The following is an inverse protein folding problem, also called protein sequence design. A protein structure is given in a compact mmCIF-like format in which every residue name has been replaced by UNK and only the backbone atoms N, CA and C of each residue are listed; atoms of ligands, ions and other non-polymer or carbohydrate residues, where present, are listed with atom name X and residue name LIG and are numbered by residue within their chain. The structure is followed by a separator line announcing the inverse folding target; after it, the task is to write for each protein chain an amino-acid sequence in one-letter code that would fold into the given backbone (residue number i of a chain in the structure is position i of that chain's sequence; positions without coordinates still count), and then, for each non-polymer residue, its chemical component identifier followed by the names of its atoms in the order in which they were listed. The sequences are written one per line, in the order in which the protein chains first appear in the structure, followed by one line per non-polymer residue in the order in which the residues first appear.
data_IF_134908103951
#
_entry.id   IF_134908103951
#
_cell.length_a   1.000
_cell.length_b   1.000
_cell.length_c   1.000
_cell.angle_alpha   90.00
_cell.angle_beta   90.00
_cell.angle_gamma   90.00
#
_symmetry.space_group_name_H-M   'P 1'
#
loop_
_entity.id
_entity.type
_entity.pdbx_description
1 polymer ?
#
# COMPACT_ATOMS: atom_id res chain seq x y z
N UNK A 1 -13.79 15.07 15.27
CA UNK A 1 -14.03 15.09 13.46
C UNK A 1 -12.81 14.97 12.91
N UNK A 2 -12.60 14.40 11.92
CA UNK A 2 -11.35 13.96 11.52
C UNK A 2 -12.06 15.18 9.96
N UNK A 3 -10.96 16.11 9.69
CA UNK A 3 -12.38 16.97 8.33
C UNK A 3 -11.54 16.10 7.06
N UNK A 4 -12.39 16.13 6.48
CA UNK A 4 -12.53 15.33 4.83
C UNK A 4 -12.06 16.26 3.84
N UNK A 5 -11.20 16.39 3.27
CA UNK A 5 -10.99 17.58 2.07
C UNK A 5 -12.12 17.20 0.98
N UNK A 6 -12.63 17.69 1.30
CA UNK A 6 -14.16 18.03 -0.15
C UNK A 6 -14.01 18.76 -1.16
N UNK A 7 -12.64 19.42 -0.80
CA UNK A 7 -12.73 20.17 -3.01
C UNK A 7 -11.57 19.15 -3.52
N UNK A 8 -10.87 18.47 -2.97
CA UNK A 8 -9.20 17.59 -3.34
C UNK A 8 -8.46 18.55 -3.61
N UNK A 9 -8.22 19.06 -3.26
CA UNK A 9 -7.42 20.13 -2.94
C UNK A 9 -5.46 19.31 -2.84
N UNK A 10 -5.82 17.90 -2.10
CA UNK A 10 -5.08 17.42 -1.15
C UNK A 10 -4.42 16.47 -2.78
N UNK A 11 -2.66 16.95 -2.58
CA UNK A 11 -2.14 16.12 -3.50
C UNK A 11 -2.14 14.17 -2.88
N UNK A 12 -2.10 14.10 -4.27
CA UNK A 12 -1.96 12.10 -3.74
C UNK A 12 -1.23 11.84 -2.67
N UNK A 13 0.25 12.25 -2.56
CA UNK A 13 0.67 11.98 -1.38
C UNK A 13 0.17 11.98 0.17
N UNK A 14 -0.38 13.12 -0.07
CA UNK A 14 -1.15 13.83 1.68
C UNK A 14 -2.66 12.88 1.76
N UNK A 15 -2.96 12.89 0.88
CA UNK A 15 -4.23 11.24 0.69
C UNK A 15 -3.73 9.65 1.29
N UNK A 16 -2.76 9.75 0.44
CA UNK A 16 -1.96 8.27 0.96
C UNK A 16 -1.71 8.31 2.35
N UNK A 17 -1.03 9.58 2.61
CA UNK A 17 -0.39 9.43 4.04
C UNK A 17 -1.02 9.83 5.26
N UNK A 18 -2.63 10.37 5.21
CA UNK A 18 -3.62 10.05 5.76
C UNK A 18 -4.05 9.01 6.28
N UNK A 19 -4.46 8.48 4.81
CA UNK A 19 -5.00 7.00 4.92
C UNK A 19 -4.24 6.01 5.66
N UNK A 20 -3.06 5.84 5.66
CA UNK A 20 -2.25 5.02 6.53
C UNK A 20 -2.14 5.38 8.00
N UNK A 21 -2.18 6.55 8.26
CA UNK A 21 -2.48 7.36 9.76
C UNK A 21 -3.95 7.06 10.22
N UNK A 22 -4.62 6.81 9.31
CA UNK A 22 -6.17 6.19 9.64
C UNK A 22 -6.15 4.47 9.83
N UNK A 23 -6.10 4.74 9.40
CA UNK A 23 -5.61 2.96 9.29
C UNK A 23 -5.13 2.32 10.71
N UNK A 24 -3.96 2.82 10.69
CA UNK A 24 -3.06 2.57 12.35
C UNK A 24 -3.39 3.28 13.36
N UNK A 25 -4.69 3.84 13.63
CA UNK A 25 -6.10 4.36 14.52
C UNK A 25 -7.02 3.72 14.28
N UNK A 26 -7.22 2.85 13.33
CA UNK A 26 -8.53 2.18 13.57
C UNK A 26 -8.13 0.66 13.70
N UNK A 27 -6.81 -0.10 13.43
CA UNK A 27 -6.75 -1.12 13.24
C UNK A 27 -6.44 -2.07 14.39
N UNK A 28 -7.44 -3.44 14.40
CA UNK A 28 -7.53 -4.15 15.55
C UNK A 28 -6.15 -4.47 16.49
N UNK A 29 -5.60 -4.75 17.62
CA UNK A 29 -4.63 -5.17 17.72
C UNK A 29 -4.00 -6.81 17.42
N UNK A 30 -2.49 -6.50 17.14
CA UNK A 30 -2.41 -7.77 16.18
C UNK A 30 -2.18 -8.07 15.01
N UNK A 31 -3.14 -7.33 14.21
CA UNK A 31 -3.51 -6.78 12.86
C UNK A 31 -1.88 -6.71 12.25
N UNK A 32 -1.50 -5.84 12.69
CA UNK A 32 0.09 -5.18 12.05
C UNK A 32 1.28 -5.46 13.21
N UNK A 33 2.36 -5.69 12.57
CA UNK A 33 3.46 -5.80 13.01
C UNK A 33 3.69 -4.53 14.21
N UNK A 34 4.56 -4.50 15.02
CA UNK A 34 5.16 -3.32 16.00
C UNK A 34 5.54 -2.20 15.16
N UNK A 35 6.64 -2.88 14.04
CA UNK A 35 7.42 -2.09 13.11
C UNK A 35 6.20 -1.79 11.84
N UNK A 36 5.48 -2.10 11.57
CA UNK A 36 4.26 -1.75 10.80
C UNK A 36 3.46 -0.65 10.91
N UNK A 37 2.98 -0.84 12.26
CA UNK A 37 2.18 0.08 13.36
C UNK A 37 2.75 1.54 13.49
N UNK A 38 4.30 1.63 13.97
CA UNK A 38 5.41 2.66 13.39
C UNK A 38 5.34 3.26 12.46
N UNK A 39 5.62 2.61 11.43
CA UNK A 39 5.67 3.15 10.01
C UNK A 39 4.19 3.34 9.34
N UNK A 40 2.75 3.68 9.57
CA UNK A 40 1.50 3.64 9.51
C UNK A 40 1.18 5.16 10.58
N UNK A 41 1.56 5.11 11.29
CA UNK A 41 1.54 6.14 12.34
C UNK A 41 2.04 7.29 11.86
N UNK A 42 3.31 7.78 10.97
CA UNK A 42 3.97 8.58 10.25
C UNK A 42 3.85 8.72 8.81
N UNK A 43 2.41 7.47 8.42
CA UNK A 43 1.71 7.54 7.01
C UNK A 43 2.61 7.25 6.23
N UNK A 44 3.28 6.53 6.41
CA UNK A 44 4.24 5.07 5.33
C UNK A 44 3.06 3.73 5.55
N UNK A 45 3.17 3.31 4.09
CA UNK A 45 2.63 2.00 4.04
C UNK A 45 3.16 1.21 4.60
N UNK A 46 2.41 -0.08 4.97
CA UNK A 46 3.10 -1.17 5.95
C UNK A 46 4.01 -1.91 5.27
N UNK A 47 4.83 -2.56 5.42
CA UNK A 47 6.22 -3.48 4.61
C UNK A 47 5.13 -5.05 4.85
N UNK A 48 5.86 -5.47 3.56
CA UNK A 48 5.59 -6.79 3.75
C UNK A 48 7.25 -7.93 3.55
N UNK A 49 7.99 -8.66 3.48
CA UNK A 49 8.93 -9.11 3.25
C UNK A 49 8.70 -10.42 2.10
N UNK A 50 9.07 -10.67 0.70
CA UNK A 50 8.75 -11.12 -0.30
C UNK A 50 10.10 -12.12 -0.91
N UNK A 51 9.86 -12.99 -0.86
CA UNK A 51 10.64 -13.63 -2.86
C UNK A 51 9.62 -13.65 -4.06
N UNK A 52 10.86 -13.12 -4.80
CA UNK A 52 9.99 -12.66 -5.97
C UNK A 52 10.83 -13.20 -7.28
N UNK A 53 10.71 -13.60 -8.38
CA UNK A 53 11.39 -13.64 -9.59
C UNK A 53 11.67 -11.90 -10.40
N UNK A 54 12.88 -11.79 -10.47
CA UNK A 54 12.96 -10.66 -11.13
C UNK A 54 13.21 -10.75 -12.45
N UNK A 55 12.36 -10.07 -13.14
CA UNK A 55 12.34 -10.34 -14.92
C UNK A 55 14.00 -9.96 -15.31
N UNK A 56 14.52 -8.62 -14.70
CA UNK A 56 15.44 -8.08 -15.70
C UNK A 56 17.06 -8.60 -15.43
N UNK A 57 16.76 -9.41 -14.17
CA UNK A 57 17.83 -10.28 -13.66
C UNK A 57 17.96 -11.40 -13.66
N UNK A 58 16.88 -11.87 -14.42
CA UNK A 58 16.70 -13.37 -14.39
C UNK A 58 16.93 -14.59 -12.80
N UNK A 59 16.55 -13.25 -11.75
CA UNK A 59 16.99 -14.12 -10.34
C UNK A 59 16.12 -14.11 -9.77
N UNK A 60 15.77 -15.23 -8.70
CA UNK A 60 15.25 -14.59 -7.35
C UNK A 60 15.61 -13.62 -6.52
N UNK A 61 15.23 -13.18 -5.61
CA UNK A 61 15.42 -12.20 -4.69
C UNK A 61 14.62 -11.94 -3.48
N UNK A 62 15.13 -11.86 -2.35
CA UNK A 62 14.40 -11.49 -1.64
C UNK A 62 14.55 -9.77 -1.18
N UNK A 63 12.81 -8.84 -1.21
CA UNK A 63 13.42 -8.18 -0.38
C UNK A 63 11.70 -7.45 0.66
N UNK A 64 11.99 -6.00 0.90
CA UNK A 64 11.22 -5.87 1.63
C UNK A 64 10.05 -4.91 0.67
N UNK A 65 8.95 -4.64 0.50
CA UNK A 65 7.86 -4.51 -0.22
C UNK A 65 7.04 -3.55 0.35
N UNK A 66 6.91 -2.56 0.01
CA UNK A 66 5.29 -1.43 0.57
C UNK A 66 4.30 -2.53 -0.26
N UNK A 67 2.98 -2.10 0.91
CA UNK A 67 1.67 -2.16 0.44
C UNK A 67 1.48 -0.91 -0.02
N UNK A 68 0.37 -1.09 -1.57
CA UNK A 68 0.07 0.17 -2.03
C UNK A 68 -1.47 0.41 -1.86
N UNK A 69 -1.93 1.90 -2.52
CA UNK A 69 -3.02 1.39 -2.43
C UNK A 69 -3.88 2.10 -3.85
N UNK A 70 -4.64 1.18 -4.37
CA UNK A 70 -5.50 1.54 -5.74
C UNK A 70 -6.57 2.05 -5.75
N UNK A 71 -7.17 2.67 -6.61
CA UNK A 71 -8.45 3.33 -6.64
C UNK A 71 -9.23 2.84 -7.48
N UNK A 72 -10.58 2.06 -6.60
CA UNK A 72 -11.49 0.80 -7.40
C UNK A 72 -13.00 1.14 -8.38
N UNK A 73 -12.95 2.51 -8.15
CA UNK A 73 -14.48 2.62 -8.61
C UNK A 73 -14.09 4.10 -9.66
N UNK A 74 -13.37 4.74 -9.28
CA UNK A 74 -12.74 5.89 -9.95
C UNK A 74 -11.51 6.11 -10.14
N UNK A 75 -10.69 5.53 -11.52
CA UNK A 75 -8.86 5.93 -11.29
C UNK A 75 -9.05 7.25 -10.92
N UNK A 76 -7.23 7.06 -10.76
CA UNK A 76 -6.64 8.40 -10.44
C UNK A 76 -6.77 9.49 -11.21
N UNK A 77 -6.48 9.13 -13.05
CA UNK A 77 -6.62 9.69 -13.94
C UNK A 77 -8.34 10.78 -14.44
N UNK A 78 -9.05 10.54 -13.43
CA UNK A 78 -10.62 11.08 -13.80
C UNK A 78 -10.69 12.58 -12.63
N UNK A 79 -9.36 12.66 -12.27
CA UNK A 79 -9.01 14.13 -11.26
C UNK A 79 -9.65 14.22 -10.06
N UNK A 80 -10.32 15.22 -9.77
CA UNK A 80 -10.35 15.86 -8.14
C UNK A 80 -11.65 14.68 -7.56
N UNK A 81 -11.05 14.59 -6.20
CA UNK A 81 -12.23 13.86 -5.53
C UNK A 81 -11.92 12.38 -4.96
N UNK A 82 -11.15 11.95 -5.95
CA UNK A 82 -10.84 10.31 -6.31
C UNK A 82 -10.33 9.48 -4.81
N UNK A 83 -9.25 10.63 -4.39
CA UNK A 83 -8.32 9.97 -3.66
C UNK A 83 -9.61 10.34 -1.82
N UNK A 84 -10.39 9.51 -1.76
CA UNK A 84 -11.35 9.18 -0.83
C UNK A 84 -11.53 7.97 0.05
N UNK A 85 -11.36 7.22 0.95
CA UNK A 85 -11.19 5.89 1.78
C UNK A 85 -12.05 5.21 1.19
N UNK A 86 -13.29 5.38 0.33
CA UNK A 86 -14.10 4.46 0.43
C UNK A 86 -13.62 4.21 -1.32
N UNK A 87 -12.92 4.73 -2.36
CA UNK A 87 -12.12 4.52 -3.14
C UNK A 87 -10.74 3.96 -3.62
N UNK A 88 -10.49 3.57 -2.25
CA UNK A 88 -9.06 3.03 -1.85
C UNK A 88 -8.68 1.77 -1.42
N UNK A 89 -8.26 0.94 -1.93
CA UNK A 89 -8.00 -0.40 -1.91
C UNK A 89 -6.49 -0.70 -1.64
N UNK A 90 -6.32 -1.67 -0.40
CA UNK A 90 -4.50 -2.36 0.15
C UNK A 90 -4.53 -2.92 -0.78
N UNK A 91 -3.61 -2.94 -1.92
CA UNK A 91 -3.43 -4.35 -2.59
C UNK A 91 -1.25 -4.53 -2.14
N UNK A 92 -0.76 -5.59 -2.96
CA UNK A 92 0.36 -5.91 -3.45
C UNK A 92 0.89 -4.99 -4.78
N UNK A 93 2.09 -4.80 -4.82
CA UNK A 93 2.46 -4.51 -6.11
C UNK A 93 1.80 -5.36 -7.37
N UNK A 94 1.75 -6.56 -7.06
CA UNK A 94 1.35 -7.60 -7.81
C UNK A 94 -0.21 -7.75 -8.22
N UNK A 95 -0.87 -7.37 -7.29
CA UNK A 95 -2.48 -7.40 -7.48
C UNK A 95 -2.78 -6.24 -7.74
N UNK A 96 -2.52 -4.71 -7.74
CA UNK A 96 -2.50 -3.59 -7.96
C UNK A 96 -2.19 -3.90 -9.61
N UNK A 97 -0.73 -4.88 -9.75
CA UNK A 97 -0.71 -4.91 -11.49
C UNK A 97 -1.67 -5.84 -12.25
N UNK A 98 -2.60 -7.00 -11.09
CA UNK A 98 -3.58 -7.93 -12.00
C UNK A 98 -4.80 -7.07 -12.09
N UNK A 99 -4.93 -5.45 -11.46
CA UNK A 99 -5.84 -4.93 -12.02
C UNK A 99 -5.84 -3.40 -13.01
N UNK A 100 -4.93 -2.98 -12.66
CA UNK A 100 -4.27 -1.93 -13.63
C UNK A 100 -3.57 -2.41 -14.55
N UNK A 101 -3.86 -2.82 -16.27
CA UNK A 101 -3.05 -3.11 -16.81
C UNK A 101 -1.60 -1.84 -17.58
N UNK A 102 -1.56 -0.68 -16.69
CA UNK A 102 -0.44 -0.10 -16.70
C UNK A 102 0.76 -0.05 -15.36
N UNK A 103 0.26 -0.64 -14.77
CA UNK A 103 1.08 -1.21 -13.83
C UNK A 103 1.67 -2.71 -14.13
N UNK A 104 3.31 -2.25 -13.79
CA UNK A 104 4.46 -3.07 -13.75
C UNK A 104 5.19 -3.76 -12.66
N UNK A 105 5.15 -4.61 -12.03
CA UNK A 105 6.09 -4.52 -10.45
C UNK A 105 7.41 -5.32 -11.03
N UNK A 106 7.97 -5.27 -12.18
CA UNK A 106 8.66 -5.83 -13.03
C UNK A 106 9.21 -7.27 -12.18
N UNK A 107 8.79 -8.11 -11.65
CA UNK A 107 8.79 -9.11 -11.01
C UNK A 107 7.61 -10.39 -10.54
N UNK A 108 7.09 -11.52 -10.27
CA UNK A 108 6.81 -12.34 -10.18
C UNK A 108 6.77 -12.49 -8.60
N UNK A 109 5.58 -12.34 -7.93
CA UNK A 109 5.24 -12.52 -6.52
C UNK A 109 5.63 -14.10 -6.25
N UNK A 110 6.99 -14.95 -5.94
CA UNK A 110 6.60 -16.29 -5.27
C UNK A 110 6.35 -16.29 -3.90
N UNK A 111 6.69 -16.21 -2.73
CA UNK A 111 6.42 -16.06 -1.97
C UNK A 111 6.38 -14.98 -1.06
N UNK A 112 5.26 -15.23 0.31
CA UNK A 112 5.41 -13.79 0.96
C UNK A 112 6.28 -14.72 2.23
N UNK A 113 7.19 -14.08 2.42
CA UNK A 113 8.00 -14.78 3.73
C UNK A 113 7.24 -13.87 5.19
N UNK A 114 6.71 -12.67 5.17
CA UNK A 114 6.41 -11.88 6.23
C UNK A 114 5.60 -10.86 5.75
N UNK A 115 4.49 -11.74 6.20
CA UNK A 115 3.02 -10.56 6.21
C UNK A 115 2.64 -9.26 6.85
N UNK A 116 1.93 -8.02 7.33
CA UNK A 116 1.68 -7.14 7.49
C UNK A 116 1.91 -7.53 9.08
N UNK A 117 0.92 -8.34 9.40
CA UNK A 117 1.26 -8.69 11.05
C UNK A 117 2.58 -9.72 11.80
N UNK A 118 3.97 -9.63 11.05
CA UNK A 118 4.86 -10.37 11.28
C UNK A 118 6.22 -10.12 10.76
N UNK A 119 5.89 -9.02 10.24
CA UNK A 119 7.17 -7.99 9.07
C UNK A 119 8.17 -7.50 10.54
N UNK A 120 9.42 -7.56 10.15
CA UNK A 120 10.65 -7.63 11.46
C UNK A 120 11.36 -6.45 11.27
N UNK A 121 11.27 -5.89 9.92
CA UNK A 121 11.95 -4.60 9.56
C UNK A 121 13.48 -4.35 9.44
N UNK A 122 14.24 -5.39 9.05
CA UNK A 122 15.47 -5.76 8.84
C UNK A 122 16.28 -4.61 7.13
#
# INVERSE_FOLDING_TARGET
ISWIDPLGLKCWDSARRDYWKAEAKAAPKGMYSPVNMLRMRLGLAPKIRVREFHFKTRTERVRNVSLELNHRHWPQRDGKHVDIPYNLEKVTPWEHAAKDPYRYPGSELLEILQGIGNYKGF
#
